data_IF_331209659197
#
_entry.id   IF_331209659197
#
_cell.length_a   1.000
_cell.length_b   1.000
_cell.length_c   1.000
_cell.angle_alpha   90.00
_cell.angle_beta   90.00
_cell.angle_gamma   90.00
#
_symmetry.space_group_name_H-M   'P 1'
#
loop_
_entity.id
_entity.type
_entity.pdbx_description
1 polymer ?
#
# COMPACT_ATOMS: atom_id res chain seq x y z
N UNK A 1 -7.58 8.05 -19.38
CA UNK A 1 -7.89 7.63 -17.94
C UNK A 1 -7.44 6.13 -18.19
N UNK A 2 -5.90 6.01 -17.41
CA UNK A 2 -5.87 4.61 -17.46
C UNK A 2 -6.65 3.53 -16.72
N UNK A 3 -7.13 2.26 -17.26
CA UNK A 3 -7.63 1.22 -16.15
C UNK A 3 -6.99 0.82 -15.57
N UNK A 4 -8.05 1.28 -13.89
CA UNK A 4 -7.53 0.68 -12.85
C UNK A 4 -6.79 -0.69 -12.48
N UNK A 5 -6.83 -2.09 -13.29
CA UNK A 5 -5.46 -2.54 -13.45
C UNK A 5 -4.36 -2.49 -12.94
N UNK A 6 -3.94 -1.46 -14.18
CA UNK A 6 -2.65 -0.99 -13.89
C UNK A 6 -2.14 -0.39 -12.84
N UNK A 7 -3.10 0.71 -12.17
CA UNK A 7 -2.76 1.44 -10.79
C UNK A 7 -2.55 0.26 -9.87
N UNK A 8 -2.52 -0.88 -10.04
CA UNK A 8 -2.15 -1.82 -8.58
C UNK A 8 -1.03 -2.69 -8.58
N UNK A 9 -0.31 -2.86 -9.53
CA UNK A 9 1.14 -2.97 -9.66
C UNK A 9 2.07 -1.71 -8.99
N UNK A 10 1.66 -0.80 -9.87
CA UNK A 10 2.22 0.62 -8.90
C UNK A 10 2.23 0.50 -7.67
N UNK A 11 1.25 0.55 -6.86
CA UNK A 11 1.30 0.49 -5.05
C UNK A 11 1.79 -0.30 -5.04
N UNK A 12 1.81 -1.87 -5.66
CA UNK A 12 2.87 -2.77 -4.61
C UNK A 12 3.60 -2.69 -5.09
N UNK A 13 4.56 -1.43 -6.11
CA UNK A 13 5.75 -1.67 -6.21
C UNK A 13 5.98 -0.37 -5.42
N UNK A 14 5.54 0.74 -4.83
CA UNK A 14 5.63 1.49 -3.69
C UNK A 14 5.71 0.66 -2.57
N UNK A 15 4.72 -0.45 -2.03
CA UNK A 15 4.91 -1.17 -0.67
C UNK A 15 6.33 -1.42 -0.99
N UNK A 16 6.60 -2.35 -1.68
CA UNK A 16 8.14 -2.74 -1.78
C UNK A 16 9.40 -1.80 -1.72
N UNK A 17 9.35 -0.71 -2.72
CA UNK A 17 9.99 0.26 -2.45
C UNK A 17 10.10 1.14 -0.74
N UNK A 18 9.07 0.38 -0.02
CA UNK A 18 8.93 1.10 1.39
C UNK A 18 9.51 0.35 2.63
N UNK A 19 9.09 -1.03 2.39
CA UNK A 19 9.23 -2.25 2.70
C UNK A 19 11.38 -1.94 2.59
N UNK A 20 11.41 -1.87 1.80
CA UNK A 20 13.41 -1.92 1.88
C UNK A 20 14.22 -0.92 2.28
N UNK A 21 13.14 0.54 2.43
CA UNK A 21 13.66 1.86 2.99
C UNK A 21 13.38 1.59 4.42
N UNK A 22 12.45 0.47 4.89
CA UNK A 22 12.55 0.09 6.48
C UNK A 22 13.69 -0.49 6.68
N UNK A 23 13.64 -1.89 5.62
CA UNK A 23 14.68 -2.77 6.05
C UNK A 23 16.06 -1.99 6.12
N UNK A 24 16.38 -1.06 4.99
CA UNK A 24 17.61 -0.40 5.08
C UNK A 24 18.23 0.48 6.43
N UNK A 25 16.72 1.41 6.88
CA UNK A 25 16.75 1.57 8.00
C UNK A 25 17.25 1.47 9.48
N UNK A 26 16.13 0.33 9.68
CA UNK A 26 17.25 -1.06 10.28
C UNK A 26 18.40 -1.64 10.39
N UNK A 27 18.55 -1.83 9.37
CA UNK A 27 20.19 -2.38 9.05
C UNK A 27 21.50 -1.24 9.43
N UNK A 28 20.43 -0.12 9.09
CA UNK A 28 21.35 1.11 9.72
C UNK A 28 21.63 1.52 10.93
N UNK A 29 20.59 1.48 11.29
CA UNK A 29 20.25 1.35 13.30
C UNK A 29 21.13 0.47 13.52
N UNK A 30 21.51 -0.75 13.35
CA UNK A 30 22.05 -1.83 13.78
C UNK A 30 23.72 -2.00 13.67
N UNK A 31 24.32 -1.05 12.38
CA UNK A 31 25.43 -0.72 12.52
C UNK A 31 25.72 0.14 13.56
N UNK A 32 24.82 1.29 14.95
CA UNK A 32 25.02 1.71 14.93
C UNK A 32 25.76 3.24 14.57
N UNK A 33 25.30 3.14 13.14
CA UNK A 33 25.70 4.26 12.49
C UNK A 33 24.33 5.78 12.39
N UNK A 34 23.72 5.91 13.00
CA UNK A 34 22.79 6.42 13.01
C UNK A 34 21.87 6.36 14.66
N UNK A 35 22.22 7.75 15.15
CA UNK A 35 21.74 8.49 16.58
C UNK A 35 19.91 7.71 17.10
N UNK A 36 19.34 7.35 17.56
CA UNK A 36 18.27 7.26 17.87
C UNK A 36 17.09 8.53 17.43
N UNK A 37 17.29 9.47 17.88
CA UNK A 37 16.90 10.34 17.31
C UNK A 37 16.86 10.92 16.04
N UNK A 38 17.43 10.45 15.24
CA UNK A 38 17.78 10.35 13.49
C UNK A 38 17.21 9.43 12.83
N UNK A 39 16.89 8.09 13.53
CA UNK A 39 16.30 7.01 13.05
C UNK A 39 14.65 7.23 13.74
N UNK A 40 14.31 7.95 14.48
CA UNK A 40 12.86 8.25 14.69
C UNK A 40 12.32 9.59 14.14
N UNK A 41 13.54 9.78 13.47
CA UNK A 41 12.85 11.30 12.75
C UNK A 41 12.37 10.72 11.09
N UNK A 42 13.06 9.74 10.79
CA UNK A 42 13.13 8.58 9.46
C UNK A 42 12.13 8.15 9.59
N UNK A 43 11.76 6.95 10.80
CA UNK A 43 10.92 6.00 10.97
C UNK A 43 9.45 5.74 10.99
N UNK A 44 9.14 7.07 11.51
CA UNK A 44 7.62 7.27 12.05
C UNK A 44 7.22 8.10 10.28
N UNK A 45 7.72 9.26 9.32
CA UNK A 45 6.99 9.35 8.31
C UNK A 45 6.80 8.26 7.22
N UNK A 46 8.19 7.25 7.32
CA UNK A 46 8.11 5.96 6.61
C UNK A 46 6.82 4.92 7.02
N UNK A 47 6.11 4.71 8.56
CA UNK A 47 5.63 4.32 8.54
C UNK A 47 4.07 4.91 8.61
N UNK A 48 4.16 6.47 8.67
CA UNK A 48 2.99 6.84 7.87
C UNK A 48 2.59 6.87 6.66
N UNK A 49 3.56 6.67 5.54
CA UNK A 49 3.63 6.08 4.18
C UNK A 49 2.80 4.64 3.50
N UNK A 50 3.66 3.49 4.54
CA UNK A 50 3.70 2.46 4.65
C UNK A 50 1.63 2.32 4.87
N UNK A 51 1.17 2.67 5.88
CA UNK A 51 0.02 2.78 6.46
C UNK A 51 -1.09 3.71 5.26
N UNK A 52 -0.53 4.53 4.73
CA UNK A 52 -1.56 5.50 3.63
C UNK A 52 -1.34 4.09 2.75
N UNK A 53 -0.20 3.69 2.32
CA UNK A 53 -0.14 2.70 0.60
C UNK A 53 -0.86 1.56 1.16
N UNK A 54 -1.03 1.03 1.82
CA UNK A 54 -1.96 -0.03 2.85
C UNK A 54 -3.23 0.18 2.70
N UNK A 55 -3.55 1.33 3.08
CA UNK A 55 -4.79 1.88 3.14
C UNK A 55 -5.44 2.08 0.99
N UNK A 56 -4.61 2.29 0.74
CA UNK A 56 -4.95 3.01 -0.55
C UNK A 56 -4.86 1.63 -1.67
N UNK A 57 -4.28 0.40 -1.33
CA UNK A 57 -4.75 -1.08 -2.02
C UNK A 57 -5.34 -1.44 -1.54
N UNK A 58 -6.01 -1.45 0.06
CA UNK A 58 -7.54 -1.95 0.87
C UNK A 58 -8.46 -1.18 -0.24
N UNK A 59 -8.49 -0.53 -0.28
CA UNK A 59 -9.47 0.81 -0.67
C UNK A 59 -9.96 0.35 -2.34
N UNK A 60 -8.81 0.27 -3.11
CA UNK A 60 -8.65 -0.26 -4.76
C UNK A 60 -9.06 -1.48 -4.42
N UNK A 61 -8.41 -3.00 -4.18
CA UNK A 61 -8.99 -4.19 -4.02
C UNK A 61 -10.58 -4.06 -3.21
N UNK A 62 -11.24 -3.59 -2.80
CA UNK A 62 -12.17 -3.52 -2.22
C UNK A 62 -13.65 -2.81 -3.46
N UNK A 63 -13.23 -1.53 -4.23
CA UNK A 63 -14.06 -1.23 -5.41
C UNK A 63 -13.76 -2.15 -6.58
N UNK A 64 -12.86 -2.89 -6.68
CA UNK A 64 -12.62 -3.92 -7.51
C UNK A 64 -13.95 -4.73 -7.52
N UNK A 65 -13.24 -5.67 -5.98
CA UNK A 65 -14.71 -6.56 -5.86
C UNK A 65 -15.77 -5.83 -5.71
N UNK A 66 -16.47 -4.93 -5.43
CA UNK A 66 -17.61 -4.11 -5.37
C UNK A 66 -18.08 -3.82 -6.64
N UNK A 67 -16.89 -3.96 -7.95
CA UNK A 67 -17.31 -3.68 -8.79
C UNK A 67 -17.30 -4.65 -9.81
N UNK A 68 -16.90 -6.14 -9.21
CA UNK A 68 -17.14 -7.51 -10.11
C UNK A 68 -18.40 -7.99 -9.39
N UNK A 69 -18.82 -7.50 -8.10
CA UNK A 69 -20.06 -8.07 -7.58
C UNK A 69 -21.35 -7.02 -8.41
N UNK A 70 -20.82 -5.86 -8.52
CA UNK A 70 -21.91 -4.98 -9.64
C UNK A 70 -22.37 -6.08 -11.29
N UNK A 71 -21.36 -7.14 -11.45
CA UNK A 71 -21.53 -7.42 -12.82
C UNK A 71 -22.24 -8.59 -13.00
N UNK A 72 -22.64 -8.99 -11.80
CA UNK A 72 -23.51 -10.32 -11.98
C UNK A 72 -25.02 -10.25 -12.66
N UNK A 73 -25.11 -10.74 -13.65
CA UNK A 73 -26.57 -10.63 -13.64
C UNK A 73 -27.72 -11.43 -13.56
N UNK A 74 -28.40 -11.12 -12.21
CA UNK A 74 -29.01 -12.06 -11.59
C UNK A 74 -29.88 -11.18 -10.47
N UNK A 75 -30.60 -10.58 -11.12
CA UNK A 75 -32.08 -10.12 -10.84
C UNK A 75 -32.95 -9.81 -12.22
N UNK A 76 -32.51 -9.96 -12.88
CA UNK A 76 -33.45 -9.41 -14.07
C UNK A 76 -34.96 -10.53 -13.98
N UNK A 77 -36.24 -10.69 -13.47
CA UNK A 77 -37.31 -11.02 -13.20
C UNK A 77 -37.33 -11.92 -11.91
N UNK A 78 -38.00 -11.22 -11.07
CA UNK A 78 -39.10 -11.96 -10.14
C UNK A 78 -40.33 -10.96 -10.14
N UNK A 79 -41.10 -11.39 -10.56
CA UNK A 79 -42.50 -10.48 -11.13
C UNK A 79 -43.18 -10.06 -9.59
#
# INVERSE_FOLDING_TARGET
FLPPAEKLPYIQLAIRKQDALKVLLEILWNTKSLDDKKYLAVSVPVAEIGQRLGGWHGQITKKMQQANIKNSPQKRGEK
#
